data_IF_536524927111
#
_entry.id   IF_536524927111
#
_cell.length_a   1.000
_cell.length_b   1.000
_cell.length_c   1.000
_cell.angle_alpha   90.00
_cell.angle_beta   90.00
_cell.angle_gamma   90.00
#
_symmetry.space_group_name_H-M   'P 1'
#
loop_
_entity.id
_entity.type
_entity.pdbx_description
1 polymer ?
#
# COMPACT_ATOMS: atom_id res chain seq x y z
N UNK A 1 49.50 -55.69 -4.07
CA UNK A 1 50.30 -55.01 -2.99
C UNK A 1 50.08 -53.64 -3.02
N UNK A 2 49.58 -53.17 -1.84
CA UNK A 2 50.21 -53.39 -0.27
C UNK A 2 51.52 -52.25 -0.47
N UNK A 3 51.76 -51.11 0.05
CA UNK A 3 50.97 -50.87 1.24
C UNK A 3 52.02 -49.51 1.67
N UNK A 4 51.16 -48.62 2.61
CA UNK A 4 52.13 -47.71 3.81
C UNK A 4 53.01 -46.44 3.95
N UNK A 5 53.29 -45.47 3.76
CA UNK A 5 53.09 -44.24 5.13
C UNK A 5 54.18 -44.11 5.39
N UNK A 6 54.63 -42.41 5.84
CA UNK A 6 53.63 -41.82 7.07
C UNK A 6 54.18 -40.30 6.75
N UNK A 7 53.53 -39.32 7.37
CA UNK A 7 53.35 -38.56 7.96
C UNK A 7 54.76 -37.36 8.46
N UNK A 8 54.40 -36.49 8.94
CA UNK A 8 53.37 -34.78 9.02
C UNK A 8 54.28 -33.85 9.02
N UNK A 9 53.98 -32.54 10.05
CA UNK A 9 52.47 -31.68 9.85
C UNK A 9 53.17 -30.54 9.45
N UNK A 10 51.91 -29.04 9.55
CA UNK A 10 51.54 -27.78 10.16
C UNK A 10 51.24 -26.80 8.89
N UNK A 11 49.97 -26.40 9.86
CA UNK A 11 49.67 -24.92 10.11
C UNK A 11 48.18 -24.92 9.64
N UNK A 12 47.04 -24.48 10.61
CA UNK A 12 45.87 -24.23 11.13
C UNK A 12 45.59 -23.15 10.15
N UNK A 13 44.00 -23.58 10.36
CA UNK A 13 42.84 -21.84 9.72
C UNK A 13 42.24 -21.55 11.34
N UNK A 14 41.96 -19.85 11.25
CA UNK A 14 41.26 -19.55 12.20
C UNK A 14 39.95 -19.79 12.92
N UNK A 15 40.00 -19.57 14.21
CA UNK A 15 39.12 -20.13 15.60
C UNK A 15 38.14 -19.06 15.47
N UNK A 16 36.54 -19.56 15.70
CA UNK A 16 35.16 -18.72 16.25
C UNK A 16 35.32 -18.99 17.81
N UNK A 17 34.94 -17.91 18.27
CA UNK A 17 34.81 -17.77 19.97
C UNK A 17 33.85 -18.39 20.11
N UNK A 18 34.41 -19.81 21.62
CA UNK A 18 33.34 -20.43 22.14
C UNK A 18 32.69 -19.75 23.49
N UNK A 19 31.03 -19.63 23.63
CA UNK A 19 30.21 -19.37 24.77
C UNK A 19 30.97 -20.03 25.67
N UNK A 20 31.37 -19.24 26.76
CA UNK A 20 31.58 -19.58 27.84
C UNK A 20 30.61 -19.79 29.17
N UNK A 21 30.26 -20.34 29.25
CA UNK A 21 29.50 -21.04 30.58
C UNK A 21 30.03 -20.32 32.00
N UNK A 22 30.06 -18.84 32.93
CA UNK A 22 30.30 -18.61 34.04
C UNK A 22 29.66 -19.37 35.09
N UNK A 23 30.51 -19.50 36.49
CA UNK A 23 30.32 -20.33 37.24
C UNK A 23 29.71 -19.41 38.24
N UNK A 24 28.93 -20.34 39.54
CA UNK A 24 28.10 -20.15 40.27
C UNK A 24 28.51 -19.53 41.40
N UNK A 25 28.70 -18.50 41.95
CA UNK A 25 28.95 -17.94 42.88
C UNK A 25 28.04 -17.21 44.49
N UNK A 26 26.98 -18.26 45.03
CA UNK A 26 26.39 -18.07 46.25
C UNK A 26 26.40 -16.27 46.83
N UNK A 27 25.53 -15.70 46.60
CA UNK A 27 26.21 -14.24 47.62
C UNK A 27 24.53 -14.25 48.45
N UNK A 28 24.39 -14.48 49.49
CA UNK A 28 23.19 -13.99 50.74
C UNK A 28 23.00 -12.83 50.48
N UNK A 29 21.24 -12.40 50.01
CA UNK A 29 20.86 -11.01 50.20
C UNK A 29 19.86 -11.24 51.14
N UNK A 30 19.72 -10.14 52.06
CA UNK A 30 18.45 -10.09 52.70
C UNK A 30 17.61 -9.54 52.43
N UNK A 31 16.05 -9.83 52.71
CA UNK A 31 14.66 -9.88 52.01
C UNK A 31 14.29 -8.28 52.86
N UNK A 32 14.28 -6.77 52.53
CA UNK A 32 13.28 -6.22 52.57
C UNK A 32 12.36 -5.70 52.32
N UNK A 33 11.14 -5.71 52.36
CA UNK A 33 10.47 -5.30 51.10
C UNK A 33 10.15 -3.92 51.48
N UNK A 34 9.91 -2.74 50.36
CA UNK A 34 8.72 -1.43 50.27
C UNK A 34 8.19 -1.73 49.32
N UNK A 35 6.89 -1.94 49.21
CA UNK A 35 6.56 -1.44 47.53
C UNK A 35 6.55 0.30 46.80
N UNK A 36 6.66 -0.19 45.70
CA UNK A 36 6.77 1.22 44.69
C UNK A 36 5.52 1.90 44.96
N UNK A 37 5.16 3.38 44.95
CA UNK A 37 3.76 3.76 44.97
C UNK A 37 3.26 3.37 43.89
N UNK A 38 2.06 3.31 43.75
CA UNK A 38 1.38 2.80 42.06
C UNK A 38 1.17 4.40 41.78
N UNK A 39 1.26 4.54 40.26
CA UNK A 39 1.05 5.36 39.62
C UNK A 39 -0.25 6.16 39.61
N UNK A 40 -0.47 8.07 40.02
CA UNK A 40 -1.92 8.28 39.73
C UNK A 40 -2.84 7.76 38.92
N UNK A 41 -4.03 7.64 39.71
CA UNK A 41 -5.45 7.48 38.80
C UNK A 41 -5.37 9.00 37.43
N UNK A 42 -4.57 8.47 36.60
CA UNK A 42 -5.51 9.11 35.16
C UNK A 42 -6.72 9.47 34.99
N UNK A 43 -7.31 10.17 35.97
CA UNK A 43 -9.01 10.48 35.67
C UNK A 43 -8.93 11.40 34.55
N UNK A 44 -9.74 10.84 32.86
CA UNK A 44 -10.46 11.59 32.53
C UNK A 44 -9.33 12.72 31.57
N UNK A 45 -8.62 11.86 30.94
CA UNK A 45 -8.71 12.42 29.22
C UNK A 45 -9.51 11.98 28.79
N UNK A 46 -10.70 12.69 28.56
CA UNK A 46 -11.71 12.79 27.54
C UNK A 46 -11.53 11.90 26.42
N UNK A 47 -11.24 11.03 25.55
CA UNK A 47 -10.82 10.18 24.61
C UNK A 47 -12.39 11.02 23.71
N UNK A 48 -11.99 11.62 22.78
CA UNK A 48 -12.32 12.34 21.42
C UNK A 48 -13.35 11.14 21.29
N UNK A 49 -14.72 11.39 21.49
CA UNK A 49 -15.69 10.43 20.43
C UNK A 49 -14.85 9.97 19.59
N UNK A 50 -15.07 8.67 19.24
CA UNK A 50 -14.44 7.57 18.26
C UNK A 50 -15.55 8.37 17.35
N UNK A 51 -15.55 8.90 15.80
CA UNK A 51 -16.68 9.27 14.90
C UNK A 51 -16.85 8.18 14.21
N UNK A 52 -18.14 7.87 14.56
CA UNK A 52 -18.60 5.99 14.45
C UNK A 52 -18.58 5.88 12.62
N UNK A 53 -18.41 5.16 12.43
CA UNK A 53 -18.63 4.65 10.41
C UNK A 53 -19.91 4.93 10.46
N UNK A 54 -20.07 5.34 8.93
CA UNK A 54 -21.78 5.17 8.30
C UNK A 54 -21.77 4.03 8.54
N UNK A 55 -23.23 3.86 8.61
CA UNK A 55 -24.17 2.93 9.00
C UNK A 55 -23.93 1.72 7.36
N UNK A 56 -23.88 2.55 6.37
CA UNK A 56 -24.22 2.04 4.98
C UNK A 56 -22.63 1.07 4.49
N UNK A 57 -21.68 1.90 5.33
CA UNK A 57 -20.56 1.20 5.46
C UNK A 57 -20.15 0.19 6.23
N UNK A 58 -20.72 0.32 7.75
CA UNK A 58 -20.97 -0.56 8.87
C UNK A 58 -21.48 -1.82 8.25
N UNK A 59 -22.66 -2.00 7.24
CA UNK A 59 -23.11 -2.97 6.49
C UNK A 59 -22.21 -3.68 5.74
N UNK A 60 -21.45 -2.72 5.13
CA UNK A 60 -20.32 -3.41 4.20
C UNK A 60 -18.94 -3.66 4.88
N UNK A 61 -18.81 -3.60 5.86
CA UNK A 61 -17.89 -4.94 7.06
C UNK A 61 -18.10 -6.33 7.22
N UNK A 62 -19.40 -6.15 7.36
CA UNK A 62 -20.30 -7.66 8.03
C UNK A 62 -20.08 -8.58 6.62
N UNK A 63 -20.21 -7.87 5.49
CA UNK A 63 -20.25 -8.18 4.04
C UNK A 63 -19.06 -9.00 3.61
N UNK A 64 -18.32 -8.32 4.15
CA UNK A 64 -16.08 -8.43 4.07
C UNK A 64 -15.93 -10.02 4.60
N UNK A 65 -16.64 -9.68 5.84
CA UNK A 65 -16.64 -10.75 6.70
C UNK A 65 -16.40 -11.94 6.33
N UNK A 66 -17.68 -12.16 5.67
CA UNK A 66 -18.11 -13.10 4.80
C UNK A 66 -17.88 -13.53 3.49
N UNK A 67 -17.03 -12.20 2.84
CA UNK A 67 -17.13 -12.24 1.31
C UNK A 67 -15.70 -13.85 0.84
N UNK A 68 -16.11 -14.39 -0.01
CA UNK A 68 -15.47 -15.42 -0.40
C UNK A 68 -13.66 -14.58 -1.20
N UNK A 69 -12.39 -15.61 -0.96
CA UNK A 69 -11.44 -14.72 -1.11
C UNK A 69 -10.96 -14.62 -2.50
N UNK A 70 -11.52 -15.25 -3.49
CA UNK A 70 -11.12 -15.81 -4.80
C UNK A 70 -11.78 -14.63 -5.69
N UNK A 71 -12.99 -13.41 -5.21
CA UNK A 71 -13.14 -12.65 -6.44
C UNK A 71 -12.56 -11.22 -5.39
N UNK A 72 -12.39 -10.43 -6.02
CA UNK A 72 -12.11 -9.28 -5.74
C UNK A 72 -13.50 -8.26 -5.40
N UNK A 73 -13.62 -7.37 -4.20
CA UNK A 73 -14.60 -7.02 -3.91
C UNK A 73 -14.75 -5.72 -3.89
N UNK A 74 -15.70 -5.51 -5.69
CA UNK A 74 -15.81 -4.05 -5.91
C UNK A 74 -17.13 -3.43 -5.87
N UNK A 75 -17.89 -2.85 -5.07
CA UNK A 75 -19.09 -2.20 -4.80
C UNK A 75 -18.87 -0.89 -4.66
N UNK A 76 -19.98 -0.05 -4.88
CA UNK A 76 -20.38 1.30 -5.06
C UNK A 76 -21.55 1.66 -3.99
N UNK A 77 -20.93 2.53 -3.39
CA UNK A 77 -22.05 2.91 -1.93
C UNK A 77 -22.74 4.60 -1.80
N UNK A 78 -23.54 5.12 -1.92
CA UNK A 78 -24.06 6.60 -1.49
C UNK A 78 -23.20 6.80 -0.11
N UNK A 79 -22.79 7.91 -0.61
CA UNK A 79 -21.83 9.06 0.41
C UNK A 79 -21.98 10.21 0.41
N UNK A 80 -22.22 11.23 0.98
CA UNK A 80 -22.46 12.77 0.56
C UNK A 80 -21.20 13.04 1.32
N UNK A 81 -20.79 14.70 0.21
CA UNK A 81 -19.56 15.04 0.51
C UNK A 81 -19.50 16.06 2.38
N UNK A 82 -20.74 15.57 3.05
CA UNK A 82 -20.62 15.67 4.08
C UNK A 82 -20.09 14.98 5.27
N UNK A 83 -20.47 14.04 5.05
CA UNK A 83 -20.41 12.50 5.36
C UNK A 83 -19.17 12.07 5.81
N UNK A 84 -18.64 11.84 4.05
CA UNK A 84 -17.46 11.65 3.97
C UNK A 84 -16.41 12.22 4.32
N UNK A 85 -16.51 13.67 4.67
CA UNK A 85 -15.41 14.70 5.29
C UNK A 85 -15.62 14.35 7.03
N UNK A 86 -16.77 14.20 7.79
CA UNK A 86 -16.36 13.62 8.91
C UNK A 86 -16.11 12.77 9.31
N UNK A 87 -16.45 11.52 8.47
CA UNK A 87 -16.24 10.59 8.58
C UNK A 87 -15.34 9.75 8.64
N UNK A 88 -14.55 10.65 7.79
CA UNK A 88 -13.01 10.52 7.09
C UNK A 88 -12.03 9.55 7.72
N UNK A 89 -11.41 9.82 8.84
CA UNK A 89 -10.66 9.25 9.49
C UNK A 89 -11.19 7.61 10.07
N UNK A 90 -12.52 7.33 10.50
CA UNK A 90 -13.00 6.68 10.67
C UNK A 90 -13.19 5.22 9.15
N UNK A 91 -13.44 5.95 8.23
CA UNK A 91 -13.40 4.77 6.85
C UNK A 91 -11.45 4.43 6.87
N UNK A 92 -11.02 5.44 6.61
CA UNK A 92 -9.43 5.20 6.05
C UNK A 92 -8.77 4.55 7.25
N UNK A 93 -9.55 4.05 8.64
CA UNK A 93 -8.68 3.24 9.64
C UNK A 93 -9.36 1.73 9.59
N UNK A 94 -11.24 1.72 8.69
CA UNK A 94 -11.28 0.79 8.54
C UNK A 94 -10.62 -0.43 6.99
N UNK A 95 -10.89 0.72 6.30
CA UNK A 95 -10.57 0.11 4.57
C UNK A 95 -9.19 1.07 4.08
N UNK A 96 -8.85 -0.15 3.98
CA UNK A 96 -7.15 -0.52 3.16
C UNK A 96 -7.53 0.50 2.11
N UNK A 97 -8.71 0.05 1.38
CA UNK A 97 -8.28 0.71 -0.34
C UNK A 97 -9.74 1.33 -0.77
N UNK A 98 -10.13 2.40 -0.92
CA UNK A 98 -10.86 2.65 -1.68
C UNK A 98 -11.18 3.85 -2.96
N UNK A 99 -12.33 4.45 -3.46
CA UNK A 99 -12.09 5.04 -4.36
C UNK A 99 -13.65 6.37 -3.81
N UNK A 100 -13.09 7.56 -4.16
CA UNK A 100 -14.49 8.33 -3.48
C UNK A 100 -14.40 9.41 -4.49
N UNK A 101 -15.74 9.68 -4.91
CA UNK A 101 -16.44 10.83 -6.03
C UNK A 101 -17.37 11.65 -5.18
N UNK A 102 -16.84 12.62 -4.74
CA UNK A 102 -17.67 14.24 -3.83
C UNK A 102 -18.77 14.83 -4.79
N UNK A 103 -18.71 14.28 -6.48
CA UNK A 103 -19.40 14.89 -7.12
C UNK A 103 -20.45 14.55 -7.47
N UNK A 104 -20.78 12.73 -7.16
CA UNK A 104 -21.38 11.46 -7.63
C UNK A 104 -21.90 11.55 -5.73
N UNK A 105 -21.48 11.71 -4.82
CA UNK A 105 -21.76 10.98 -3.22
C UNK A 105 -21.76 9.85 -3.43
N UNK A 106 -20.52 9.24 -3.90
CA UNK A 106 -20.00 7.51 -4.45
C UNK A 106 -19.20 7.04 -3.63
N UNK A 107 -18.89 6.25 -2.92
CA UNK A 107 -17.16 5.43 -1.97
C UNK A 107 -17.26 4.37 -2.90
N UNK A 108 -16.24 3.74 -3.26
CA UNK A 108 -16.49 2.64 -3.90
C UNK A 108 -15.25 1.62 -3.06
N UNK A 109 -15.36 0.99 -2.53
CA UNK A 109 -15.33 -0.42 -1.37
C UNK A 109 -14.42 -1.12 -2.17
N UNK A 110 -12.92 -1.22 -2.37
CA UNK A 110 -11.73 -2.38 -3.08
C UNK A 110 -11.59 -3.17 -2.54
N UNK A 111 -11.74 -4.26 -2.56
CA UNK A 111 -11.09 -5.48 -1.50
C UNK A 111 -10.38 -6.20 -2.46
N UNK A 112 -9.19 -6.73 -2.81
CA UNK A 112 -8.61 -7.29 -3.80
C UNK A 112 -8.23 -8.83 -3.02
N UNK A 113 -8.07 -9.59 -3.82
CA UNK A 113 -7.58 -10.81 -3.93
C UNK A 113 -5.93 -11.14 -3.64
N UNK A 114 -5.74 -12.28 -2.83
CA UNK A 114 -3.97 -12.46 -3.10
C UNK A 114 -3.62 -12.82 -4.41
N UNK A 115 -4.73 -12.94 -5.43
CA UNK A 115 -3.88 -13.43 -6.46
C UNK A 115 -3.79 -12.10 -7.30
N UNK A 116 -4.25 -10.95 -6.71
CA UNK A 116 -4.52 -9.72 -8.00
C UNK A 116 -3.10 -8.86 -6.87
N UNK A 117 -3.11 -8.89 -5.31
CA UNK A 117 -2.24 -8.33 -4.58
C UNK A 117 -0.91 -8.72 -5.11
N UNK A 118 -0.48 -10.08 -5.28
CA UNK A 118 0.38 -10.90 -5.98
C UNK A 118 1.01 -10.61 -7.30
N UNK A 119 0.38 -10.01 -8.26
CA UNK A 119 0.34 -9.78 -9.19
C UNK A 119 0.79 -8.76 -9.57
N UNK A 120 0.24 -7.85 -8.57
CA UNK A 120 0.63 -6.45 -8.52
C UNK A 120 2.13 -6.22 -7.88
N UNK A 121 2.51 -7.11 -6.75
CA UNK A 121 3.59 -6.75 -6.19
C UNK A 121 5.19 -7.50 -7.30
N UNK A 122 4.48 -8.54 -8.17
CA UNK A 122 5.26 -8.78 -9.38
C UNK A 122 5.66 -7.93 -10.24
N UNK A 123 4.62 -7.03 -10.68
CA UNK A 123 4.44 -6.31 -11.55
C UNK A 123 5.67 -5.08 -11.18
N UNK A 124 4.93 -4.62 -9.64
CA UNK A 124 6.60 -3.88 -9.33
C UNK A 124 7.43 -4.32 -8.88
N UNK A 125 7.92 -5.63 -8.98
CA UNK A 125 9.28 -5.80 -9.08
C UNK A 125 9.99 -6.45 -10.32
N UNK A 126 9.04 -6.48 -11.40
CA UNK A 126 9.79 -6.61 -13.14
C UNK A 126 9.99 -4.84 -13.31
N UNK A 127 9.58 -4.35 -12.51
CA UNK A 127 9.39 -2.97 -13.36
C UNK A 127 11.29 -2.36 -12.44
N UNK A 128 10.60 -2.24 -11.02
CA UNK A 128 11.95 -2.18 -10.18
C UNK A 128 13.11 -2.57 -10.85
N UNK A 129 13.37 -3.79 -10.91
CA UNK A 129 14.19 -4.78 -11.41
C UNK A 129 14.95 -4.06 -12.94
N UNK A 130 14.13 -3.83 -13.46
CA UNK A 130 14.30 -2.95 -15.20
C UNK A 130 14.55 -1.38 -14.75
N UNK A 131 14.44 -0.86 -13.61
CA UNK A 131 14.49 0.64 -12.90
C UNK A 131 15.84 0.59 -12.81
N UNK A 132 16.22 -0.11 -11.51
CA UNK A 132 17.70 -0.42 -11.16
C UNK A 132 19.37 -0.30 -11.51
N UNK A 133 19.31 -0.99 -12.75
CA UNK A 133 20.59 -1.04 -14.05
C UNK A 133 20.97 0.46 -14.13
N UNK A 134 19.29 0.83 -14.88
CA UNK A 134 19.44 2.62 -15.50
C UNK A 134 19.81 3.82 -14.25
N UNK A 135 19.85 3.37 -13.39
CA UNK A 135 19.99 4.13 -11.64
C UNK A 135 21.75 4.21 -11.77
N UNK A 136 22.72 3.37 -12.80
CA UNK A 136 24.07 3.28 -12.25
C UNK A 136 24.39 4.38 -13.76
N UNK A 137 25.81 4.97 -12.63
CA UNK A 137 26.31 6.16 -13.81
C UNK A 137 25.63 7.77 -13.62
N UNK A 138 26.83 8.68 -13.61
CA UNK A 138 26.74 10.01 -13.71
C UNK A 138 25.83 10.98 -14.94
N UNK A 139 24.88 10.36 -15.88
CA UNK A 139 24.85 10.42 -16.60
C UNK A 139 22.95 11.41 -16.15
N UNK A 140 22.38 11.90 -16.85
CA UNK A 140 21.06 12.77 -16.84
C UNK A 140 20.08 11.13 -16.93
N UNK A 141 20.08 10.36 -17.70
CA UNK A 141 19.48 9.24 -17.64
C UNK A 141 19.19 8.63 -16.07
N UNK A 142 20.48 8.21 -15.54
CA UNK A 142 20.96 7.96 -14.53
C UNK A 142 20.36 8.47 -13.32
N UNK A 143 20.05 10.00 -13.52
CA UNK A 143 19.93 11.41 -12.53
C UNK A 143 18.16 10.89 -12.42
N UNK A 144 17.93 11.17 -13.43
CA UNK A 144 16.56 10.85 -13.82
C UNK A 144 15.57 9.42 -13.01
N UNK A 145 16.66 8.64 -13.35
CA UNK A 145 16.01 7.07 -13.07
C UNK A 145 16.18 7.12 -11.44
N UNK A 146 16.99 7.52 -10.94
CA UNK A 146 17.10 8.03 -9.58
C UNK A 146 15.75 8.47 -8.61
N UNK A 147 15.40 9.65 -9.54
CA UNK A 147 13.67 10.06 -8.75
C UNK A 147 13.01 9.47 -9.36
N UNK A 148 12.87 8.79 -9.58
CA UNK A 148 11.32 7.74 -9.94
C UNK A 148 11.76 7.09 -8.55
N UNK A 149 9.78 7.15 -7.64
CA UNK A 149 10.10 6.26 -6.39
C UNK A 149 8.65 5.46 -6.82
N UNK A 150 8.58 4.14 -6.32
CA UNK A 150 7.02 3.71 -6.48
C UNK A 150 6.10 3.76 -5.60
N UNK A 151 5.36 4.45 -5.41
CA UNK A 151 4.30 5.07 -4.36
C UNK A 151 3.19 4.24 -4.10
N UNK A 152 3.32 3.22 -4.58
CA UNK A 152 2.55 1.48 -5.05
C UNK A 152 1.01 2.48 -5.00
N UNK A 153 0.27 1.57 -3.96
CA UNK A 153 -1.48 1.57 -3.52
C UNK A 153 -1.84 3.19 -3.07
N UNK A 154 -0.79 4.24 -3.12
CA UNK A 154 -1.37 5.35 -2.28
C UNK A 154 -2.28 6.73 -3.43
N UNK A 155 -2.35 7.32 -2.00
CA UNK A 155 -3.67 7.79 -3.01
C UNK A 155 -3.63 9.40 -3.93
N UNK A 156 -4.25 8.96 -4.85
CA UNK A 156 -4.21 10.18 -5.64
C UNK A 156 -5.86 11.52 -5.71
N UNK A 157 -5.34 12.27 -5.67
CA UNK A 157 -6.51 13.78 -6.03
C UNK A 157 -6.68 14.11 -7.35
N UNK A 158 -7.86 13.73 -8.11
CA UNK A 158 -7.99 13.89 -9.14
C UNK A 158 -9.05 15.30 -9.63
N UNK A 159 -8.93 16.37 -9.90
CA UNK A 159 -9.55 17.41 -10.16
C UNK A 159 -10.79 16.88 -11.46
N UNK A 160 -12.02 16.93 -10.92
CA UNK A 160 -13.23 16.48 -12.34
C UNK A 160 -13.29 17.40 -13.27
N UNK A 161 -12.71 16.85 -14.55
CA UNK A 161 -13.17 17.35 -15.73
C UNK A 161 -14.60 17.68 -16.22
N UNK A 162 -15.31 17.29 -15.53
CA UNK A 162 -16.94 17.49 -15.95
C UNK A 162 -17.84 18.32 -15.24
N UNK A 163 -16.91 19.68 -14.48
CA UNK A 163 -17.43 20.55 -13.82
C UNK A 163 -18.13 21.12 -14.15
N UNK A 164 -19.36 22.09 -13.79
CA UNK A 164 -19.90 23.21 -14.35
C UNK A 164 -18.86 24.56 -14.01
N UNK A 165 -18.22 25.67 -14.58
CA UNK A 165 -17.39 26.80 -14.37
C UNK A 165 -18.46 27.48 -13.02
N UNK A 166 -18.89 26.46 -12.03
CA UNK A 166 -18.82 27.10 -10.96
C UNK A 166 -17.90 27.48 -10.16
N UNK A 167 -17.97 28.36 -9.29
CA UNK A 167 -16.95 28.67 -8.24
C UNK A 167 -16.60 27.34 -7.02
N UNK A 168 -15.41 26.67 -6.86
CA UNK A 168 -15.52 25.90 -6.25
C UNK A 168 -15.49 26.21 -4.76
N UNK A 169 -17.09 25.48 -3.92
CA UNK A 169 -17.49 25.62 -2.79
C UNK A 169 -16.86 25.31 -1.93
N UNK A 170 -16.02 24.43 -2.05
CA UNK A 170 -14.76 23.82 -1.20
C UNK A 170 -13.48 23.18 -2.34
N UNK A 171 -12.59 23.65 -1.97
CA UNK A 171 -11.42 23.63 -2.62
C UNK A 171 -10.57 21.60 -2.22
N UNK A 172 -10.69 21.21 -1.46
CA UNK A 172 -10.69 20.16 -1.05
C UNK A 172 -11.74 19.17 -1.28
N UNK A 173 -12.75 19.39 -2.19
CA UNK A 173 -13.39 18.71 -3.02
C UNK A 173 -13.02 18.04 -4.34
N UNK A 174 -12.43 16.99 -4.14
CA UNK A 174 -11.58 16.20 -5.15
C UNK A 174 -12.07 15.07 -5.62
N UNK A 175 -11.65 14.09 -6.27
CA UNK A 175 -11.94 13.22 -6.79
C UNK A 175 -10.79 12.21 -6.04
N UNK A 176 -11.00 11.07 -5.00
CA UNK A 176 -10.13 10.30 -4.81
C UNK A 176 -9.83 9.05 -5.58
N UNK A 177 -8.62 8.52 -5.94
CA UNK A 177 -8.29 6.93 -6.44
C UNK A 177 -7.16 6.65 -5.70
N UNK A 178 -7.41 5.10 -5.67
CA UNK A 178 -6.33 4.22 -5.18
C UNK A 178 -5.52 3.34 -5.64
N UNK A 179 -4.67 3.87 -6.73
CA UNK A 179 -4.52 3.11 -7.74
C UNK A 179 -3.58 1.49 -7.14
N UNK A 180 -3.58 0.66 -8.10
CA UNK A 180 -3.16 -0.39 -7.80
C UNK A 180 -1.20 -0.24 -7.48
N UNK A 181 -0.61 -0.01 -8.71
CA UNK A 181 0.51 0.60 -8.17
C UNK A 181 0.98 2.07 -9.16
N UNK A 182 1.53 2.98 -8.50
CA UNK A 182 2.17 3.95 -9.17
C UNK A 182 3.68 4.29 -9.27
N UNK A 183 4.06 5.25 -10.04
CA UNK A 183 5.38 5.63 -10.68
C UNK A 183 5.95 7.13 -10.48
N UNK A 184 6.30 7.67 -9.62
CA UNK A 184 6.35 9.39 -9.36
C UNK A 184 7.54 9.69 -9.62
N UNK A 185 7.93 11.02 -10.74
CA UNK A 185 9.11 11.23 -9.65
C UNK A 185 9.27 12.09 -8.58
N UNK A 186 10.53 12.44 -7.89
CA UNK A 186 10.55 12.70 -6.76
C UNK A 186 10.24 14.96 -6.70
N UNK A 187 10.38 14.99 -7.95
CA UNK A 187 9.67 16.91 -8.29
C UNK A 187 8.51 17.06 -8.64
N UNK A 188 7.87 15.59 -9.23
CA UNK A 188 6.34 15.99 -9.79
C UNK A 188 5.08 15.88 -8.53
N UNK A 189 3.94 16.60 -9.02
CA UNK A 189 3.11 16.46 -8.26
C UNK A 189 2.25 15.27 -7.86
N UNK A 190 2.25 14.83 -9.62
CA UNK A 190 1.58 13.30 -9.68
C UNK A 190 2.85 12.70 -10.60
N UNK A 191 1.69 11.38 -10.12
CA UNK A 191 2.38 10.07 -10.70
C UNK A 191 2.31 10.20 -12.14
N UNK A 192 3.58 10.09 -13.13
CA UNK A 192 3.97 9.70 -14.35
C UNK A 192 3.38 8.65 -15.10
N UNK A 193 2.98 7.58 -14.41
CA UNK A 193 2.47 6.03 -14.82
C UNK A 193 2.37 4.90 -13.64
N UNK A 194 0.73 4.99 -13.87
CA UNK A 194 0.10 4.58 -12.90
C UNK A 194 -0.59 3.12 -13.61
N UNK A 195 -0.41 1.91 -12.89
CA UNK A 195 -0.84 0.48 -13.25
C UNK A 195 -1.89 0.34 -12.31
N UNK A 196 -3.27 -0.23 -13.65
CA UNK A 196 -4.84 -0.78 -12.56
C UNK A 196 -4.45 -2.07 -13.07
N UNK A 197 -5.08 -3.31 -11.79
CA UNK A 197 -5.32 -4.79 -12.23
C UNK A 197 -6.32 -5.01 -11.98
N UNK A 198 -7.35 -5.52 -13.09
CA UNK A 198 -8.41 -5.94 -13.18
C UNK A 198 -8.96 -7.73 -12.99
N UNK A 199 -8.88 -8.54 -11.89
CA UNK A 199 -9.00 -9.49 -11.96
C UNK A 199 -10.27 -10.31 -12.40
N UNK A 200 -11.13 -10.12 -11.19
CA UNK A 200 -12.37 -10.61 -11.45
C UNK A 200 -13.01 -9.56 -12.07
N UNK A 201 -12.80 -8.09 -12.05
CA UNK A 201 -13.70 -6.59 -12.61
C UNK A 201 -13.56 -6.94 -14.06
N UNK A 202 -14.65 -6.34 -14.22
CA UNK A 202 -14.54 -5.81 -15.98
C UNK A 202 -13.53 -5.34 -16.93
N UNK A 203 -12.60 -5.74 -17.47
CA UNK A 203 -11.95 -4.99 -18.14
C UNK A 203 -12.08 -3.85 -18.70
N UNK A 204 -13.45 -3.40 -18.87
CA UNK A 204 -13.77 -2.21 -19.95
C UNK A 204 -13.90 -1.38 -18.49
N UNK A 205 -13.56 -1.41 -17.46
CA UNK A 205 -13.66 -0.27 -16.33
C UNK A 205 -12.03 0.38 -16.76
N UNK A 206 -10.96 -0.56 -17.05
CA UNK A 206 -9.50 -0.18 -17.15
C UNK A 206 -9.36 1.29 -18.04
N UNK A 207 -10.13 1.03 -19.00
CA UNK A 207 -10.23 2.15 -20.11
C UNK A 207 -10.87 3.36 -20.02
N UNK A 208 -11.83 3.51 -18.92
CA UNK A 208 -12.46 3.92 -18.18
C UNK A 208 -11.74 4.76 -17.39
N UNK A 209 -11.07 4.12 -16.34
CA UNK A 209 -9.48 4.33 -15.55
C UNK A 209 -9.07 5.12 -15.95
N UNK A 210 -8.35 4.96 -17.19
CA UNK A 210 -7.17 5.55 -17.52
C UNK A 210 -7.76 6.85 -18.13
N UNK A 211 -8.63 7.29 -18.75
CA UNK A 211 -9.72 8.67 -19.27
C UNK A 211 -9.69 9.49 -17.76
N UNK A 212 -10.02 8.59 -16.90
CA UNK A 212 -10.46 9.34 -15.73
C UNK A 212 -9.03 10.05 -15.13
N UNK A 213 -7.92 9.28 -15.11
CA UNK A 213 -6.68 9.73 -14.12
C UNK A 213 -5.75 10.71 -15.48
N UNK A 214 -5.89 10.38 -16.87
CA UNK A 214 -5.15 11.33 -17.93
C UNK A 214 -5.83 12.80 -17.69
N UNK A 215 -7.42 12.42 -17.93
CA UNK A 215 -8.28 13.45 -17.33
C UNK A 215 -8.02 14.25 -16.48
N UNK A 216 -8.43 13.63 -15.22
CA UNK A 216 -8.42 14.43 -13.64
C UNK A 216 -7.08 14.99 -13.87
N UNK A 217 -6.02 14.45 -13.86
CA UNK A 217 -4.39 15.51 -13.94
C UNK A 217 -4.39 16.17 -14.96
N UNK A 218 -4.81 16.59 -15.99
CA UNK A 218 -4.91 17.07 -17.20
C UNK A 218 -3.67 16.89 -17.44
N UNK A 219 -3.59 15.90 -17.89
CA UNK A 219 -2.26 14.86 -18.40
C UNK A 219 -1.18 15.03 -17.76
N UNK A 220 -1.31 15.21 -16.67
CA UNK A 220 0.28 15.18 -15.98
C UNK A 220 0.50 13.73 -15.11
N UNK A 221 -0.73 12.79 -15.12
CA UNK A 221 -0.58 11.38 -15.21
C UNK A 221 -0.32 10.69 -16.92
N UNK A 222 0.45 10.73 -17.25
CA UNK A 222 0.94 10.66 -19.15
C UNK A 222 0.97 8.95 -19.26
N UNK A 223 0.82 7.93 -18.85
CA UNK A 223 0.58 6.53 -19.25
C UNK A 223 -0.06 5.70 -17.97
N UNK A 224 -1.10 4.88 -18.67
CA UNK A 224 -2.01 4.20 -17.38
C UNK A 224 -1.85 2.60 -17.83
N UNK A 225 -1.29 1.73 -17.29
CA UNK A 225 -1.05 0.69 -17.78
C UNK A 225 -2.25 -0.31 -17.33
N UNK A 226 -3.03 -1.15 -18.09
CA UNK A 226 -4.57 -1.88 -17.73
C UNK A 226 -3.89 -3.39 -17.45
N UNK A 227 -3.74 -4.12 -16.63
CA UNK A 227 -3.46 -5.37 -16.79
C UNK A 227 -5.09 -6.38 -16.10
N UNK A 228 -5.48 -6.98 -17.41
CA UNK A 228 -6.99 -7.65 -17.39
C UNK A 228 -6.43 -9.14 -17.49
N UNK A 229 -6.46 -9.47 -15.78
CA UNK A 229 -6.11 -11.26 -15.81
C UNK A 229 -7.40 -11.53 -15.85
N UNK A 230 -7.48 -12.96 -16.10
CA UNK A 230 -8.98 -13.62 -16.47
C UNK A 230 -8.37 -15.34 -15.96
N UNK A 231 -9.12 -16.01 -15.86
CA UNK A 231 -9.40 -17.40 -14.87
C UNK A 231 -9.53 -18.22 -16.43
N UNK A 232 -10.52 -17.97 -17.33
CA UNK A 232 -11.19 -19.14 -18.11
C UNK A 232 -11.20 -18.48 -19.56
N UNK A 233 -9.95 -17.20 -20.09
CA UNK A 233 -9.56 -16.99 -21.08
C UNK A 233 -7.92 -15.94 -21.03
N UNK A 234 -7.72 -15.40 -22.08
CA UNK A 234 -6.15 -15.03 -22.23
C UNK A 234 -6.18 -13.68 -21.05
N UNK A 235 -5.59 -13.28 -20.39
CA UNK A 235 -4.90 -12.07 -19.81
C UNK A 235 -4.86 -11.31 -20.85
N UNK A 236 -4.84 -9.62 -20.49
CA UNK A 236 -4.77 -9.08 -21.33
C UNK A 236 -4.28 -7.80 -20.93
N UNK A 237 -3.22 -6.66 -21.59
CA UNK A 237 -2.28 -5.82 -21.24
C UNK A 237 -2.53 -4.93 -22.03
N UNK A 238 -2.89 -3.35 -21.62
CA UNK A 238 -3.74 -2.33 -22.59
C UNK A 238 -2.52 -0.84 -21.97
N UNK A 239 -2.26 -0.07 -22.77
CA UNK A 239 -1.73 1.19 -22.40
C UNK A 239 -2.01 2.19 -22.93
#
# INVERSE_FOLDING_TARGET
MAEHEELSPGSSPPRAPFLAKSPTASRKVSSTETPLPSPPDSLDRARPATVALPEVLVEVVSELDGAPLEVDYFKSFPLSWEDFKSTREAIEATFRRFDYDPFKGKIIIRMTTPIHDSFSELVNAVVTNKLFPLQNGDDATACFARSIIPLLSSRNYLDNQKRPALPVLDPKKKEQKSPDLQYCHTMAKYSGIVVEIAYTQPAKQLKKLAVEYIGGTFGKIQTVIGFGLNTNKESTVSV
#
